data_IF_473384454281
#
_entry.id   IF_473384454281
#
_cell.length_a   1.000
_cell.length_b   1.000
_cell.length_c   1.000
_cell.angle_alpha   90.00
_cell.angle_beta   90.00
_cell.angle_gamma   90.00
#
_symmetry.space_group_name_H-M   'P 1'
#
loop_
_entity.id
_entity.type
_entity.pdbx_description
1 polymer ?
#
# COMPACT_ATOMS: atom_id res chain seq x y z
N UNK A 1 25.60 21.09 18.28
CA UNK A 1 24.92 21.27 16.73
C UNK A 1 24.02 19.58 16.56
N UNK A 2 22.88 19.65 17.65
CA UNK A 2 22.30 17.94 16.79
C UNK A 2 20.86 18.48 16.11
N UNK A 3 20.95 18.16 15.04
CA UNK A 3 20.21 17.93 14.34
C UNK A 3 19.06 16.72 14.56
N UNK A 4 18.12 17.33 15.94
CA UNK A 4 17.06 16.24 16.09
C UNK A 4 16.37 16.75 15.02
N UNK A 5 16.15 15.79 13.83
CA UNK A 5 15.22 16.05 12.40
C UNK A 5 13.89 15.57 13.40
N UNK A 6 13.26 16.68 13.37
CA UNK A 6 11.51 16.50 13.58
C UNK A 6 11.14 15.59 12.93
N UNK A 7 11.05 13.88 12.61
CA UNK A 7 10.52 12.63 12.32
C UNK A 7 8.76 13.08 13.00
N UNK A 8 8.33 13.49 12.14
CA UNK A 8 6.57 13.41 11.89
C UNK A 8 6.07 12.54 12.31
N UNK A 9 5.68 12.34 13.47
CA UNK A 9 4.90 11.13 15.10
C UNK A 9 3.34 10.86 14.27
N UNK A 10 3.26 11.42 12.86
CA UNK A 10 1.87 10.56 11.78
C UNK A 10 2.45 9.75 10.61
N UNK A 11 3.82 9.37 10.63
CA UNK A 11 4.31 8.24 9.53
C UNK A 11 3.07 7.37 10.38
N UNK A 12 2.25 6.99 9.36
CA UNK A 12 0.97 5.80 9.99
C UNK A 12 1.48 4.41 10.02
N UNK A 13 1.75 3.98 11.07
CA UNK A 13 2.11 2.58 11.46
C UNK A 13 2.26 1.64 10.71
N UNK A 14 2.66 0.70 10.06
CA UNK A 14 3.33 -0.10 9.37
C UNK A 14 3.25 -1.89 9.78
N UNK A 15 2.97 -2.46 9.63
CA UNK A 15 3.09 -3.80 10.26
C UNK A 15 3.76 -4.62 9.19
N UNK A 16 4.53 -5.83 9.63
CA UNK A 16 5.10 -6.39 8.73
C UNK A 16 4.08 -8.13 8.79
N UNK A 17 4.16 -8.19 7.62
CA UNK A 17 3.63 -9.61 6.85
C UNK A 17 4.35 -10.39 6.49
N UNK A 18 5.04 -11.70 7.11
CA UNK A 18 6.08 -12.16 7.03
C UNK A 18 5.24 -14.13 5.88
N UNK A 19 4.35 -14.11 6.24
CA UNK A 19 3.92 -15.17 5.62
C UNK A 19 2.64 -15.11 4.53
N UNK A 20 2.41 -15.68 3.19
CA UNK A 20 1.69 -15.46 2.24
C UNK A 20 0.35 -15.21 2.64
N UNK A 21 0.08 -16.96 3.49
CA UNK A 21 -1.46 -17.09 3.97
C UNK A 21 -2.02 -15.48 4.91
N UNK A 22 -1.05 -14.94 5.41
CA UNK A 22 -1.94 -13.42 6.62
C UNK A 22 -1.99 -12.39 5.15
N UNK A 23 -1.19 -12.40 4.55
CA UNK A 23 -0.98 -11.13 3.10
C UNK A 23 -2.45 -11.62 2.50
N UNK A 24 -2.81 -12.71 2.01
CA UNK A 24 -3.97 -13.50 1.45
C UNK A 24 -5.36 -12.80 2.11
N UNK A 25 -5.19 -12.88 3.33
CA UNK A 25 -6.16 -12.89 4.68
C UNK A 25 -6.86 -11.20 4.29
N UNK A 26 -5.43 -10.69 4.35
CA UNK A 26 -5.72 -8.92 4.57
C UNK A 26 -6.34 -8.81 2.95
N UNK A 27 -5.38 -9.51 2.06
CA UNK A 27 -6.22 -8.58 0.47
C UNK A 27 -7.41 -8.99 0.48
N UNK A 28 -7.71 -10.24 0.72
CA UNK A 28 -9.11 -10.63 0.67
C UNK A 28 -10.00 -9.95 1.68
N UNK A 29 -10.08 -9.45 2.64
CA UNK A 29 -10.68 -8.64 3.35
C UNK A 29 -11.23 -7.27 3.14
N UNK A 30 -10.10 -6.93 2.18
CA UNK A 30 -10.25 -5.38 1.85
C UNK A 30 -10.33 -5.23 0.20
N UNK A 31 -11.51 -4.87 -0.08
CA UNK A 31 -11.21 -4.95 -1.80
C UNK A 31 -10.66 -3.94 -2.35
N UNK A 32 -9.79 -3.00 -2.23
CA UNK A 32 -8.96 -1.91 -2.54
C UNK A 32 -8.18 -2.36 -2.45
N UNK A 33 -7.21 -3.56 -1.84
CA UNK A 33 -6.04 -4.63 -2.58
C UNK A 33 -6.10 -5.11 -2.94
N UNK A 34 -5.19 -5.13 -4.11
CA UNK A 34 -5.63 -6.02 -5.04
C UNK A 34 -3.96 -7.30 -5.57
N UNK A 35 -3.63 -8.47 -5.58
CA UNK A 35 -2.55 -9.11 -6.37
C UNK A 35 -2.25 -8.62 -7.68
N UNK A 36 -0.92 -8.00 -7.78
CA UNK A 36 -0.44 -7.97 -9.27
C UNK A 36 0.61 -8.89 -9.24
N UNK A 37 1.16 -9.74 -9.10
CA UNK A 37 2.08 -11.23 -9.05
C UNK A 37 2.24 -11.45 -7.79
N UNK A 38 3.81 -11.46 -7.36
CA UNK A 38 3.74 -11.10 -5.50
C UNK A 38 3.63 -9.58 -5.07
N UNK A 39 3.28 -8.60 -5.88
CA UNK A 39 3.18 -7.47 -5.63
C UNK A 39 1.97 -7.11 -4.97
N UNK A 40 1.44 -6.59 -3.91
CA UNK A 40 0.13 -6.06 -3.63
C UNK A 40 0.10 -4.66 -3.71
N UNK A 41 -1.23 -4.09 -4.55
CA UNK A 41 -1.18 -2.83 -4.83
C UNK A 41 -2.51 -2.61 -4.14
N UNK A 42 -2.69 -1.76 -3.94
CA UNK A 42 -3.78 -0.53 -2.80
C UNK A 42 -4.19 0.62 -4.14
N UNK A 43 -5.63 0.13 -4.59
CA UNK A 43 -5.94 1.23 -5.82
C UNK A 43 -7.35 1.86 -4.99
N UNK A 44 -7.14 3.08 -5.46
CA UNK A 44 -8.54 4.15 -4.90
C UNK A 44 -8.65 4.95 -5.80
N UNK A 45 -9.92 5.61 -6.55
CA UNK A 45 -10.41 6.16 -7.24
C UNK A 45 -9.42 7.59 -6.87
N UNK A 46 -9.01 8.29 -7.78
CA UNK A 46 -8.55 9.86 -7.62
C UNK A 46 -8.54 10.49 -9.24
N UNK A 47 -9.80 11.85 -9.23
CA UNK A 47 -8.40 12.61 -10.70
C UNK A 47 -7.14 12.68 -10.61
N UNK A 48 -6.36 12.77 -9.19
CA UNK A 48 -4.95 12.96 -9.22
C UNK A 48 -4.15 12.21 -9.85
N UNK A 49 -4.69 10.90 -10.30
CA UNK A 49 -4.28 9.87 -11.10
C UNK A 49 -3.88 10.27 -12.47
N UNK A 50 -4.65 11.02 -12.71
CA UNK A 50 -4.38 11.64 -14.44
C UNK A 50 -2.92 12.13 -14.18
N UNK A 51 -2.45 12.46 -13.36
CA UNK A 51 -1.24 13.26 -13.46
C UNK A 51 -0.20 12.80 -12.53
N UNK A 52 -0.17 12.14 -11.60
CA UNK A 52 0.73 11.42 -10.52
C UNK A 52 1.29 9.92 -11.27
N UNK A 53 2.84 9.74 -11.08
CA UNK A 53 3.52 8.85 -11.73
C UNK A 53 2.80 7.07 -11.44
N UNK A 54 2.09 7.29 -10.04
CA UNK A 54 1.11 6.31 -9.95
C UNK A 54 0.07 6.01 -9.92
N UNK A 55 -0.41 6.78 -11.01
CA UNK A 55 -1.76 6.77 -11.82
C UNK A 55 -2.05 5.58 -12.56
N UNK A 56 -3.02 5.07 -12.13
CA UNK A 56 -3.50 4.22 -13.61
C UNK A 56 -5.10 4.40 -13.76
N UNK A 57 -5.53 4.20 -15.35
CA UNK A 57 -6.49 4.16 -15.67
C UNK A 57 -7.43 3.05 -15.82
N UNK A 58 -8.24 2.84 -14.81
CA UNK A 58 -8.90 1.26 -14.43
C UNK A 58 -10.93 1.85 -14.48
N UNK A 59 -11.16 0.46 -15.46
CA UNK A 59 -12.72 0.54 -15.01
C UNK A 59 -13.28 2.35 -15.73
N UNK A 60 -12.66 2.84 -17.04
CA UNK A 60 -12.89 4.01 -17.34
C UNK A 60 -12.93 5.27 -16.30
N UNK A 61 -11.79 5.22 -14.97
CA UNK A 61 -11.69 6.25 -13.86
C UNK A 61 -9.95 6.55 -13.80
N UNK A 62 -9.90 7.38 -13.48
CA UNK A 62 -8.59 7.90 -13.07
C UNK A 62 -8.72 6.96 -11.18
N UNK A 63 -7.50 6.44 -11.18
CA UNK A 63 -6.86 5.70 -9.45
C UNK A 63 -5.89 5.87 -9.38
N UNK A 64 -5.56 6.05 -7.89
CA UNK A 64 -3.75 5.66 -7.74
C UNK A 64 -3.89 4.64 -6.57
N UNK A 65 -2.13 3.79 -7.23
CA UNK A 65 -2.06 2.61 -7.16
C UNK A 65 -1.10 2.77 -6.18
N UNK A 66 -1.08 2.40 -5.19
CA UNK A 66 0.41 2.23 -4.16
C UNK A 66 0.72 0.83 -3.96
N UNK A 67 2.13 0.09 -4.53
CA UNK A 67 2.64 -0.77 -4.85
C UNK A 67 2.88 -1.19 -3.45
N UNK A 68 3.14 -2.63 -3.02
CA UNK A 68 3.86 -2.98 -1.69
C UNK A 68 4.14 -4.22 -2.05
N UNK A 69 5.53 -3.96 -2.48
CA UNK A 69 6.46 -5.40 -3.01
C UNK A 69 7.11 -6.04 -1.79
N UNK A 70 7.07 -7.62 -1.62
CA UNK A 70 7.50 -8.70 -0.76
C UNK A 70 9.07 -7.87 -1.09
N UNK A 71 9.54 -8.01 0.75
CA UNK A 71 11.19 -8.39 0.40
C UNK A 71 10.84 -9.46 0.86
N UNK A 72 12.88 -9.89 1.81
CA UNK A 72 13.39 -10.85 2.30
C UNK A 72 12.08 -11.19 3.21
N UNK A 73 12.11 -9.51 4.35
CA UNK A 73 11.63 -9.96 5.32
C UNK A 73 9.42 -9.71 4.99
N UNK A 74 9.48 -10.14 4.16
CA UNK A 74 7.78 -9.98 3.26
C UNK A 74 7.32 -8.42 3.33
N UNK A 75 6.11 -8.30 3.52
CA UNK A 75 6.01 -7.44 3.01
C UNK A 75 5.48 -6.28 4.51
N UNK A 76 5.21 -4.64 4.04
CA UNK A 76 5.74 -3.50 4.72
C UNK A 76 3.84 -2.62 4.35
N UNK A 77 2.73 -3.43 5.08
CA UNK A 77 1.98 -2.68 4.85
C UNK A 77 1.20 -2.36 5.99
N UNK A 78 0.54 -0.78 5.33
CA UNK A 78 -0.03 -0.26 6.86
C UNK A 78 -1.36 -0.83 7.57
N UNK A 79 -0.96 -0.85 8.80
CA UNK A 79 -1.90 -1.35 10.06
C UNK A 79 -3.31 -0.90 9.57
N UNK A 80 -4.34 0.17 9.03
CA UNK A 80 -5.03 0.20 8.21
C UNK A 80 -5.73 -0.80 7.92
N UNK A 81 -5.03 -2.03 7.27
CA UNK A 81 -5.28 -2.62 6.83
C UNK A 81 -5.21 -3.92 6.88
N UNK A 82 -4.75 -4.01 8.09
CA UNK A 82 -4.30 -5.58 8.97
C UNK A 82 -5.19 -4.99 10.30
N UNK A 83 -6.70 -5.41 9.79
CA UNK A 83 -7.70 -4.97 11.04
C UNK A 83 -8.38 -6.11 11.29
#
# INVERSE_FOLDING_TARGET
>A
MSNTAFSDTNKGIKMQIKSLEQMEKIVNSNKSLVWDGWTVVNTYPSEKGRTAPQGAFVDGKWHLQRRFVPSKSGWDIPDKFVG
#
